data_IF_556876787141
#
_entry.id   IF_556876787141
#
_cell.length_a   1.000
_cell.length_b   1.000
_cell.length_c   1.000
_cell.angle_alpha   90.00
_cell.angle_beta   90.00
_cell.angle_gamma   90.00
#
_symmetry.space_group_name_H-M   'P 1'
#
loop_
_entity.id
_entity.type
_entity.pdbx_description
1 polymer ?
#
# COMPACT_ATOMS: atom_id res chain seq x y z
N UNK A 1 -19.41 -5.76 56.46
CA UNK A 1 -19.85 -5.26 55.08
C UNK A 1 -20.12 -6.42 54.39
N UNK A 2 -21.22 -6.62 53.92
CA UNK A 2 -21.45 -8.56 52.87
C UNK A 2 -20.87 -7.68 52.08
N UNK A 3 -20.78 -8.73 50.47
CA UNK A 3 -20.45 -9.10 49.72
C UNK A 3 -21.60 -8.21 48.74
N UNK A 4 -21.72 -7.53 47.67
CA UNK A 4 -22.26 -7.32 46.73
C UNK A 4 -22.33 -8.48 45.84
N UNK A 5 -23.58 -9.15 46.02
CA UNK A 5 -24.07 -10.25 44.95
C UNK A 5 -24.73 -9.37 43.44
N UNK A 6 -23.62 -9.49 42.85
CA UNK A 6 -23.82 -8.93 41.30
C UNK A 6 -25.18 -9.94 40.03
N UNK A 7 -26.16 -9.27 40.88
CA UNK A 7 -27.17 -9.55 39.67
C UNK A 7 -26.67 -9.80 38.48
N UNK A 8 -26.08 -10.84 37.74
CA UNK A 8 -25.80 -10.81 36.62
C UNK A 8 -26.71 -10.61 35.64
N UNK A 9 -27.40 -9.85 35.61
CA UNK A 9 -28.92 -9.62 34.29
C UNK A 9 -27.82 -7.93 33.47
N UNK A 10 -27.06 -8.28 33.25
CA UNK A 10 -26.49 -7.10 32.58
C UNK A 10 -25.76 -7.70 31.26
N UNK A 11 -26.46 -7.55 30.14
CA UNK A 11 -25.91 -7.89 28.68
C UNK A 11 -25.14 -6.56 28.49
N UNK A 12 -23.52 -7.22 28.56
CA UNK A 12 -22.47 -6.21 27.99
C UNK A 12 -22.54 -6.43 26.55
N UNK A 13 -22.31 -5.39 25.74
CA UNK A 13 -22.08 -5.37 24.13
C UNK A 13 -20.74 -5.96 24.25
N UNK A 14 -20.53 -6.47 23.33
CA UNK A 14 -19.25 -7.33 22.37
C UNK A 14 -18.87 -6.37 21.60
N UNK A 15 -17.62 -5.82 21.94
CA UNK A 15 -17.21 -4.84 21.35
C UNK A 15 -16.35 -6.26 20.10
N UNK A 16 -17.25 -5.91 18.97
CA UNK A 16 -16.65 -6.99 17.24
C UNK A 16 -15.53 -6.31 16.64
N UNK A 17 -15.57 -4.95 17.40
CA UNK A 17 -13.68 -4.10 16.50
C UNK A 17 -12.68 -4.97 17.42
N UNK A 18 -13.10 -5.71 18.25
CA UNK A 18 -11.56 -6.33 18.98
C UNK A 18 -11.08 -7.04 17.89
N UNK A 19 -12.30 -8.09 17.15
CA UNK A 19 -12.02 -9.35 16.09
C UNK A 19 -11.26 -9.20 15.21
N UNK A 20 -9.83 -9.42 14.88
CA UNK A 20 -9.04 -8.94 13.92
C UNK A 20 -10.10 -9.33 12.32
N UNK A 21 -9.94 -8.70 11.66
CA UNK A 21 -10.31 -8.70 10.28
C UNK A 21 -12.34 -8.72 9.91
N UNK A 22 -12.74 -8.63 10.94
CA UNK A 22 -13.96 -8.32 11.02
C UNK A 22 -14.55 -7.35 9.78
N UNK A 23 -13.72 -6.65 9.83
CA UNK A 23 -13.98 -5.51 8.75
C UNK A 23 -12.43 -5.33 7.91
N UNK A 24 -12.92 -5.00 6.86
CA UNK A 24 -11.32 -4.89 5.71
C UNK A 24 -10.62 -3.43 6.30
N UNK A 25 -11.32 -1.91 6.79
CA UNK A 25 -9.97 -1.15 6.65
C UNK A 25 -10.74 -0.18 8.68
N UNK A 26 -12.00 0.00 8.46
CA UNK A 26 -12.11 1.03 9.37
C UNK A 26 -13.78 0.31 10.31
N UNK A 27 -13.39 -0.13 11.79
CA UNK A 27 -14.68 -0.63 12.31
C UNK A 27 -15.13 0.48 13.70
N UNK A 28 -16.29 0.32 13.64
CA UNK A 28 -16.78 1.24 14.52
C UNK A 28 -17.63 0.39 15.51
N UNK A 29 -17.39 0.47 16.78
CA UNK A 29 -18.67 -0.71 17.58
C UNK A 29 -19.77 0.08 17.75
N UNK A 30 -20.80 -0.53 17.85
CA UNK A 30 -22.26 0.27 18.51
C UNK A 30 -23.33 -0.90 19.22
N UNK A 31 -23.89 0.04 20.23
CA UNK A 31 -24.59 -1.33 21.09
C UNK A 31 -25.75 -2.18 20.38
N UNK A 32 -24.96 -3.58 20.27
CA UNK A 32 -25.69 -4.53 19.87
C UNK A 32 -25.17 -4.96 18.57
N UNK A 33 -24.37 -4.37 18.09
CA UNK A 33 -23.57 -4.83 16.37
C UNK A 33 -22.36 -3.33 15.89
N UNK A 34 -21.73 -3.57 14.71
CA UNK A 34 -20.94 -2.76 14.51
C UNK A 34 -21.33 -2.40 12.82
N UNK A 35 -20.37 -1.15 12.30
CA UNK A 35 -20.18 -0.57 11.55
C UNK A 35 -19.08 -0.56 10.70
N UNK A 36 -18.70 -1.34 9.76
CA UNK A 36 -17.72 -1.14 8.73
C UNK A 36 -17.73 0.10 8.01
N UNK A 37 -15.99 0.86 7.41
CA UNK A 37 -16.42 1.97 6.69
C UNK A 37 -15.20 2.02 5.78
N UNK A 38 -14.95 2.64 4.99
CA UNK A 38 -14.11 2.83 4.09
C UNK A 38 -13.21 3.61 4.02
N UNK A 39 -11.56 3.68 3.90
CA UNK A 39 -11.22 5.08 3.53
C UNK A 39 -11.46 5.66 2.10
N UNK A 40 -11.37 7.23 2.52
CA UNK A 40 -11.22 7.84 0.64
C UNK A 40 -10.66 7.17 -0.51
N UNK A 41 -11.08 6.77 -1.24
CA UNK A 41 -10.55 6.28 -2.51
C UNK A 41 -10.83 4.54 -2.29
N UNK A 42 -11.74 4.16 -1.46
CA UNK A 42 -12.29 2.54 -1.13
C UNK A 42 -14.18 2.58 -1.41
N UNK A 43 -14.97 1.93 -1.95
CA UNK A 43 -16.50 1.84 -1.53
C UNK A 43 -16.49 0.70 -0.72
N UNK A 44 -17.69 0.39 -0.01
CA UNK A 44 -18.21 -0.70 0.93
C UNK A 44 -18.89 -1.56 0.27
N UNK A 45 -18.59 -2.83 0.40
CA UNK A 45 -19.03 -4.19 -0.51
C UNK A 45 -19.83 -4.90 1.25
N UNK A 46 -20.60 -4.90 1.87
CA UNK A 46 -20.34 -5.77 2.81
C UNK A 46 -19.74 -5.37 4.02
N UNK A 47 -18.40 -6.32 4.44
CA UNK A 47 -17.67 -5.41 5.19
C UNK A 47 -16.41 -5.70 4.79
N UNK A 48 -16.36 -5.62 3.67
CA UNK A 48 -15.10 -5.07 2.57
C UNK A 48 -14.69 -3.86 1.81
N UNK A 49 -13.58 -3.56 1.57
CA UNK A 49 -13.45 -2.69 1.06
C UNK A 49 -12.95 -2.81 -0.35
N UNK A 50 -13.43 -2.07 -0.89
CA UNK A 50 -13.12 -2.00 -2.77
C UNK A 50 -12.81 -0.92 -3.66
N UNK A 51 -11.53 -0.91 -3.95
CA UNK A 51 -10.67 0.11 -4.64
C UNK A 51 -11.42 0.65 -5.59
N UNK A 52 -11.53 1.97 -5.32
CA UNK A 52 -13.02 2.56 -6.65
C UNK A 52 -11.73 3.34 -7.52
N UNK A 53 -12.51 3.48 -8.77
CA UNK A 53 -11.39 3.52 -10.26
C UNK A 53 -10.34 2.97 -10.30
N UNK A 54 -10.78 1.48 -10.05
CA UNK A 54 -9.58 -0.10 -10.65
C UNK A 54 -10.56 -0.18 -11.83
N UNK A 55 -10.04 -0.29 -13.56
CA UNK A 55 -10.63 -0.64 -14.62
C UNK A 55 -11.37 -2.41 -14.81
N UNK A 56 -12.45 -2.46 -14.39
CA UNK A 56 -13.60 -3.57 -14.60
C UNK A 56 -12.11 -4.57 -15.49
N UNK A 57 -11.84 -5.66 -14.80
CA UNK A 57 -11.51 -7.11 -15.55
C UNK A 57 -9.54 -6.80 -15.25
N UNK A 58 -9.54 -5.79 -14.26
CA UNK A 58 -7.47 -6.08 -14.06
C UNK A 58 -7.45 -6.81 -13.04
N UNK A 59 -6.74 -7.77 -13.10
CA UNK A 59 -6.16 -8.68 -11.82
C UNK A 59 -5.69 -8.27 -10.77
N UNK A 60 -5.22 -8.36 -9.82
CA UNK A 60 -4.34 -7.97 -8.79
C UNK A 60 -2.94 -8.26 -9.57
N UNK A 61 -1.62 -7.67 -8.95
CA UNK A 61 -0.60 -7.86 -9.38
C UNK A 61 0.84 -7.96 -8.16
N UNK A 62 1.07 -8.44 -8.25
CA UNK A 62 2.54 -8.03 -7.13
C UNK A 62 3.48 -7.78 -8.40
N UNK A 63 4.98 -6.96 -7.39
CA UNK A 63 5.63 -6.63 -8.38
C UNK A 63 6.09 -6.89 -6.83
N UNK A 64 7.66 -7.68 -7.43
CA UNK A 64 8.90 -7.74 -6.91
C UNK A 64 10.35 -7.13 -7.72
N UNK A 65 10.76 -6.74 -6.12
CA UNK A 65 12.22 -6.02 -7.03
C UNK A 65 13.22 -6.07 -6.32
N UNK A 66 14.69 -6.70 -7.14
CA UNK A 66 15.60 -6.92 -6.70
C UNK A 66 16.27 -5.65 -7.03
N UNK A 67 17.70 -5.46 -6.61
CA UNK A 67 18.75 -4.23 -6.70
C UNK A 67 18.34 -3.89 -8.24
N UNK A 68 18.99 -4.85 -9.32
CA UNK A 68 18.54 -4.88 -10.68
C UNK A 68 17.33 -5.13 -11.37
N UNK A 69 16.22 -5.26 -11.23
CA UNK A 69 15.22 -5.81 -11.66
C UNK A 69 14.07 -5.03 -10.93
N UNK A 70 12.89 -4.93 -11.70
CA UNK A 70 11.78 -5.11 -11.42
C UNK A 70 10.55 -5.58 -12.03
N UNK A 71 10.13 -6.59 -11.56
CA UNK A 71 9.11 -7.78 -12.16
C UNK A 71 7.72 -7.82 -11.60
N UNK A 72 6.43 -7.77 -12.25
CA UNK A 72 5.28 -7.35 -12.20
C UNK A 72 4.67 -8.69 -12.61
N UNK A 73 4.14 -9.38 -11.57
CA UNK A 73 3.37 -10.61 -11.93
C UNK A 73 2.01 -10.42 -11.23
N UNK A 74 0.77 -10.64 -12.40
CA UNK A 74 -0.53 -10.91 -12.43
C UNK A 74 -0.61 -12.50 -12.02
N UNK A 75 -2.09 -12.70 -11.08
CA UNK A 75 -2.41 -13.48 -10.75
C UNK A 75 -3.27 -14.94 -11.59
N UNK A 76 -2.66 -14.16 -12.85
CA UNK A 76 -2.94 -15.36 -13.88
C UNK A 76 -1.64 -15.71 -14.70
N UNK A 77 -0.53 -15.53 -14.21
CA UNK A 77 0.49 -15.78 -14.64
C UNK A 77 1.36 -14.80 -15.50
N UNK A 78 0.46 -13.96 -15.74
CA UNK A 78 1.42 -13.05 -16.85
C UNK A 78 2.23 -12.19 -16.01
N UNK A 79 3.73 -12.15 -16.31
CA UNK A 79 4.47 -11.54 -16.05
C UNK A 79 5.39 -10.46 -16.72
N UNK A 80 5.59 -9.75 -16.46
CA UNK A 80 6.40 -8.44 -16.71
C UNK A 80 7.73 -8.16 -16.41
N UNK A 81 9.05 -7.81 -16.85
CA UNK A 81 10.20 -7.53 -15.89
C UNK A 81 10.81 -6.04 -16.91
N UNK A 82 11.30 -5.58 -15.90
CA UNK A 82 12.18 -4.87 -16.48
C UNK A 82 13.55 -4.66 -15.48
N UNK A 83 14.59 -5.31 -16.75
CA UNK A 83 15.74 -4.77 -15.94
C UNK A 83 16.27 -3.40 -16.23
N UNK A 84 16.52 -2.85 -14.86
CA UNK A 84 17.47 -1.40 -15.10
C UNK A 84 18.83 -1.99 -14.95
N UNK A 85 19.48 -1.51 -15.75
CA UNK A 85 20.44 -1.10 -16.38
C UNK A 85 21.98 -0.44 -14.71
N UNK A 86 20.80 -0.05 -13.87
CA UNK A 86 21.89 0.43 -12.42
C UNK A 86 20.97 0.00 -11.54
N UNK A 87 21.85 -0.17 -10.33
CA UNK A 87 21.00 -0.90 -9.26
C UNK A 87 20.38 0.26 -8.29
N UNK A 88 18.62 -0.53 -8.08
CA UNK A 88 17.78 0.46 -7.26
C UNK A 88 18.25 0.55 -5.85
N UNK A 89 17.94 1.43 -5.05
CA UNK A 89 18.68 1.86 -3.79
C UNK A 89 17.10 2.14 -2.89
N UNK A 90 16.47 2.81 -3.51
CA UNK A 90 15.41 3.24 -2.74
C UNK A 90 13.75 2.82 -3.23
N UNK A 91 12.81 2.49 -2.69
CA UNK A 91 11.45 2.08 -3.42
C UNK A 91 10.09 2.88 -2.85
N UNK A 92 9.45 3.64 -3.83
CA UNK A 92 7.89 3.86 -3.02
C UNK A 92 7.33 3.57 -4.25
N UNK A 93 6.25 3.17 -3.76
CA UNK A 93 5.13 2.48 -4.18
C UNK A 93 3.66 3.26 -3.99
N UNK A 94 3.29 4.14 -4.99
CA UNK A 94 1.95 5.22 -4.73
C UNK A 94 0.76 4.35 -5.65
N UNK A 95 0.07 3.80 -4.62
CA UNK A 95 -1.01 2.98 -5.03
C UNK A 95 -2.35 3.72 -5.36
N UNK A 96 -2.38 5.27 -5.22
CA UNK A 96 -3.45 6.07 -5.74
C UNK A 96 -3.29 6.32 -7.19
N UNK A 97 -1.91 7.16 -7.51
CA UNK A 97 -1.38 7.21 -8.97
C UNK A 97 -0.48 6.24 -9.67
N UNK A 98 -0.77 4.84 -9.36
CA UNK A 98 0.00 3.75 -10.21
C UNK A 98 0.75 3.80 -10.54
N UNK A 99 1.95 4.61 -9.81
CA UNK A 99 3.26 4.69 -10.25
C UNK A 99 4.55 3.88 -8.87
N UNK A 100 5.38 3.80 -9.56
CA UNK A 100 6.50 3.13 -8.96
C UNK A 100 7.79 3.77 -9.60
N UNK A 101 8.16 4.56 -7.83
CA UNK A 101 9.50 5.32 -8.16
C UNK A 101 10.31 4.54 -7.16
N UNK A 102 11.84 4.84 -8.19
CA UNK A 102 13.06 4.06 -7.44
C UNK A 102 14.24 5.18 -7.67
N UNK A 103 15.01 5.18 -6.75
CA UNK A 103 16.35 5.67 -6.97
C UNK A 103 17.40 4.97 -7.09
N UNK A 104 18.31 5.19 -8.12
CA UNK A 104 19.25 4.28 -8.40
C UNK A 104 20.56 4.89 -8.59
N UNK A 105 21.75 4.53 -7.89
CA UNK A 105 22.90 4.37 -7.38
C UNK A 105 23.94 5.08 -8.36
N UNK A 106 23.45 5.37 -9.74
CA UNK A 106 24.35 6.48 -10.85
C UNK A 106 25.04 7.17 -9.91
N UNK A 107 26.41 8.03 -10.87
CA UNK A 107 26.72 9.38 -10.28
C UNK A 107 26.28 10.27 -11.30
N UNK A 108 25.58 11.42 -11.12
CA UNK A 108 25.16 11.62 -9.99
C UNK A 108 23.32 10.85 -9.81
N UNK A 109 22.86 10.64 -9.00
CA UNK A 109 22.10 9.53 -8.54
C UNK A 109 20.82 10.26 -9.30
N UNK A 110 19.98 9.21 -10.15
CA UNK A 110 18.33 9.27 -10.66
C UNK A 110 17.63 8.91 -9.81
N UNK A 111 16.33 9.68 -9.47
CA UNK A 111 15.19 9.55 -8.99
C UNK A 111 14.12 9.07 -11.14
N UNK A 112 13.56 7.90 -10.77
CA UNK A 112 13.51 7.56 -12.00
C UNK A 112 11.69 6.74 -11.54
N UNK A 113 10.69 7.31 -12.10
CA UNK A 113 9.45 6.90 -11.88
C UNK A 113 8.49 6.45 -13.03
N UNK A 114 7.85 5.61 -12.79
CA UNK A 114 7.13 4.67 -13.98
C UNK A 114 5.45 4.21 -13.35
N UNK A 115 5.06 4.18 -14.42
CA UNK A 115 3.15 3.83 -14.56
C UNK A 115 3.70 2.13 -14.52
N UNK A 116 2.99 1.69 -13.07
CA UNK A 116 3.20 0.10 -13.11
C UNK A 116 2.16 -0.53 -14.07
N UNK A 117 1.26 0.05 -14.78
CA UNK A 117 0.62 0.17 -16.13
C UNK A 117 1.10 -0.27 -17.36
N UNK A 118 2.37 0.88 -17.65
CA UNK A 118 2.86 0.78 -18.59
C UNK A 118 4.28 1.47 -18.20
N UNK A 119 5.19 0.42 -18.40
CA UNK A 119 6.40 1.00 -17.33
C UNK A 119 7.16 1.58 -18.94
N UNK A 120 6.90 1.38 -20.40
CA UNK A 120 7.21 2.82 -21.39
C UNK A 120 7.01 4.28 -21.10
N UNK A 121 6.13 4.56 -20.30
CA UNK A 121 6.10 5.77 -19.35
C UNK A 121 6.75 6.13 -18.22
N UNK A 122 7.86 6.84 -18.50
CA UNK A 122 8.83 6.71 -17.64
C UNK A 122 9.02 8.73 -17.43
N UNK A 123 9.05 9.17 -16.26
CA UNK A 123 9.00 10.30 -15.63
C UNK A 123 10.15 10.70 -14.90
N UNK A 124 11.31 11.64 -15.22
CA UNK A 124 12.21 12.05 -14.30
C UNK A 124 11.69 13.09 -13.47
N UNK A 125 12.10 13.32 -11.76
CA UNK A 125 11.79 13.99 -11.30
C UNK A 125 13.19 14.65 -10.85
N UNK A 126 13.43 16.12 -11.01
CA UNK A 126 14.55 16.78 -10.49
C UNK A 126 14.49 16.73 -9.07
N UNK A 127 15.59 15.81 -8.60
CA UNK A 127 16.02 15.53 -7.23
C UNK A 127 16.73 16.95 -6.75
N UNK A 128 15.94 17.56 -5.77
CA UNK A 128 16.32 18.44 -4.71
C UNK A 128 18.02 18.92 -4.88
N UNK A 129 18.24 20.11 -4.83
CA UNK A 129 19.88 19.90 -4.55
C UNK A 129 20.75 19.07 -3.77
N UNK A 130 20.56 18.89 -2.60
CA UNK A 130 20.68 18.24 -1.10
C UNK A 130 20.75 16.80 -1.61
N UNK A 131 19.95 16.07 -2.50
CA UNK A 131 20.36 14.92 -2.98
C UNK A 131 21.28 14.86 -4.30
N UNK A 132 21.29 16.00 -4.73
CA UNK A 132 22.49 15.86 -6.45
C UNK A 132 24.17 16.45 -5.61
N UNK A 133 24.11 16.43 -4.59
CA UNK A 133 25.77 16.85 -4.17
C UNK A 133 26.45 15.96 -3.09
N UNK A 134 25.73 14.69 -3.02
CA UNK A 134 26.48 13.22 -2.38
C UNK A 134 27.48 12.99 -3.39
N UNK A 135 28.70 14.00 -3.09
CA UNK A 135 29.95 14.01 -3.29
C UNK A 135 30.15 13.63 -2.12
N UNK A 136 30.20 11.98 -1.42
CA UNK A 136 31.10 11.63 -0.40
C UNK A 136 32.55 12.49 -0.66
N UNK A 137 32.96 13.05 -0.09
CA UNK A 137 34.20 13.35 0.60
C UNK A 137 34.32 12.99 1.58
N UNK A 138 34.82 11.87 1.69
CA UNK A 138 35.71 10.85 2.81
C UNK A 138 36.51 12.83 3.85
N UNK A 139 35.68 12.34 4.81
CA UNK A 139 36.62 13.09 5.96
C UNK A 139 36.91 11.51 7.19
#
# INVERSE_FOLDING_TARGET
MEPSVKNVTQCQDFDECSINAICDQKCKNTPGSYECSCVKGYSKSGNRCIAINVPAGENATLVFITQNNMQRTSLNGQAYEIQSNNKMSILDVWHRNRTVCGLTTTTPPQFQCQKIDNFDQKWQINLPPILSSFDCEYI
#
